data_IF_643286544335
#
_entry.id   IF_643286544335
#
_cell.length_a   1.000
_cell.length_b   1.000
_cell.length_c   1.000
_cell.angle_alpha   90.00
_cell.angle_beta   90.00
_cell.angle_gamma   90.00
#
_symmetry.space_group_name_H-M   'P 1'
#
loop_
_entity.id
_entity.type
_entity.pdbx_description
1 polymer ?
#
# COMPACT_ATOMS: atom_id res chain seq x y z
N UNK A 1 -4.91 10.55 6.11
CA UNK A 1 -4.81 12.04 7.12
C UNK A 1 -6.15 12.78 7.27
N UNK A 2 -6.82 13.14 6.10
CA UNK A 2 -8.37 13.73 6.43
C UNK A 2 -9.17 12.84 7.23
N UNK A 3 -9.18 11.10 6.87
CA UNK A 3 -9.58 10.38 7.27
C UNK A 3 -9.37 10.40 9.39
N UNK A 4 -8.52 10.28 9.56
CA UNK A 4 -8.01 10.50 11.06
C UNK A 4 -7.91 11.59 11.58
N UNK A 5 -7.87 13.07 11.07
CA UNK A 5 -8.25 14.31 11.57
C UNK A 5 -9.98 14.17 11.69
N UNK A 6 -11.01 13.68 10.88
CA UNK A 6 -12.43 13.66 11.33
C UNK A 6 -12.87 12.67 11.70
N UNK A 7 -11.91 11.37 12.18
CA UNK A 7 -12.43 10.42 13.49
C UNK A 7 -11.50 11.01 14.88
N UNK A 8 -10.73 11.80 14.58
CA UNK A 8 -10.21 12.36 15.93
C UNK A 8 -10.83 13.91 16.37
N UNK A 9 -12.40 13.66 15.32
CA UNK A 9 -12.56 15.06 15.89
C UNK A 9 -12.03 16.53 15.82
N UNK A 10 -10.80 16.54 14.39
CA UNK A 10 -9.73 17.71 14.69
C UNK A 10 -10.26 18.50 13.53
N UNK A 11 -11.03 19.79 14.17
CA UNK A 11 -11.42 20.78 12.53
C UNK A 11 -10.19 21.51 11.63
N UNK A 12 -9.24 21.85 12.87
CA UNK A 12 -8.31 22.15 12.36
C UNK A 12 -7.32 21.87 11.47
N UNK A 13 -7.24 20.84 11.71
CA UNK A 13 -5.95 19.84 10.79
C UNK A 13 -6.87 18.96 9.56
N UNK A 14 -8.23 18.73 9.90
CA UNK A 14 -9.41 18.52 8.84
C UNK A 14 -9.34 20.17 7.98
N UNK A 15 -9.54 21.39 7.80
CA UNK A 15 -9.61 22.70 7.53
C UNK A 15 -8.44 22.46 6.67
N UNK A 16 -7.42 22.43 7.33
CA UNK A 16 -5.95 22.45 6.49
C UNK A 16 -5.63 21.47 5.75
N UNK A 17 -6.26 20.14 5.75
CA UNK A 17 -5.97 19.20 5.31
C UNK A 17 -6.58 19.80 4.01
N UNK A 18 -7.38 19.98 3.77
CA UNK A 18 -8.97 20.62 2.62
C UNK A 18 -8.20 21.81 2.07
N UNK A 19 -7.78 22.75 2.80
CA UNK A 19 -7.47 23.73 2.14
C UNK A 19 -5.81 23.75 1.21
N UNK A 20 -4.90 22.29 1.50
CA UNK A 20 -4.06 22.54 0.60
C UNK A 20 -4.42 21.52 -0.52
N UNK A 21 -5.59 20.38 -0.23
CA UNK A 21 -5.47 19.55 -1.72
C UNK A 21 -6.17 19.73 -1.92
N UNK A 22 -7.88 20.45 -2.22
CA UNK A 22 -8.90 20.64 -2.66
C UNK A 22 -8.56 21.27 -4.20
N UNK A 23 -9.36 20.65 -5.29
CA UNK A 23 -9.27 21.46 -6.25
C UNK A 23 -9.50 22.81 -6.39
N UNK A 24 -10.65 23.27 -5.29
CA UNK A 24 -11.65 24.68 -5.34
C UNK A 24 -9.96 25.59 -4.99
N UNK A 25 -9.15 25.45 -4.16
CA UNK A 25 -8.33 25.97 -3.35
C UNK A 25 -7.10 25.95 -3.95
N UNK A 26 -6.65 25.15 -5.29
CA UNK A 26 -5.39 24.68 -6.01
C UNK A 26 -5.90 25.50 -7.50
N UNK A 27 -6.97 25.78 -7.52
CA UNK A 27 -7.00 26.16 -8.78
C UNK A 27 -6.59 28.04 -8.90
N UNK A 28 -6.61 28.67 -9.48
CA UNK A 28 -5.67 30.02 -9.35
C UNK A 28 -6.74 30.99 -10.17
N UNK A 29 -7.29 30.23 -11.01
CA UNK A 29 -8.57 30.93 -12.13
C UNK A 29 -9.94 30.44 -11.64
N UNK A 30 -10.22 29.79 -10.20
CA UNK A 30 -11.41 29.60 -9.56
C UNK A 30 -11.59 30.95 -8.64
N UNK A 31 -12.68 31.39 -9.13
CA UNK A 31 -13.27 32.80 -8.09
C UNK A 31 -14.04 31.88 -6.98
N UNK A 32 -13.57 31.98 -5.54
CA UNK A 32 -13.97 31.34 -4.62
C UNK A 32 -15.04 32.51 -3.94
N UNK A 33 -16.46 31.77 -3.94
CA UNK A 33 -17.95 32.13 -3.84
C UNK A 33 -18.40 31.29 -2.98
N UNK A 34 -19.20 31.82 -1.96
CA UNK A 34 -19.89 31.27 -0.75
C UNK A 34 -20.35 30.02 -1.34
N UNK A 35 -21.10 29.80 -2.42
CA UNK A 35 -21.69 28.95 -2.60
C UNK A 35 -20.69 27.60 -3.10
N UNK A 36 -19.74 27.89 -3.92
CA UNK A 36 -18.42 27.22 -3.93
C UNK A 36 -17.61 26.43 -2.93
N UNK A 37 -17.86 27.22 -1.91
CA UNK A 37 -17.39 26.81 -0.47
C UNK A 37 -18.44 26.16 0.53
N UNK A 38 -19.99 26.36 0.22
CA UNK A 38 -20.26 25.57 0.89
C UNK A 38 -20.98 24.17 0.20
N UNK A 39 -20.82 24.30 -0.86
CA UNK A 39 -20.41 22.54 -1.72
C UNK A 39 -19.51 22.17 -1.33
N UNK A 40 -18.19 22.49 -1.51
CA UNK A 40 -16.91 21.40 -1.30
C UNK A 40 -17.90 21.42 0.51
N UNK A 41 -17.83 22.19 1.34
CA UNK A 41 -18.47 21.69 2.73
C UNK A 41 -19.52 20.31 2.82
N UNK A 42 -20.30 20.59 1.80
CA UNK A 42 -21.49 19.60 1.76
C UNK A 42 -20.60 17.92 1.17
N UNK A 43 -19.62 18.45 0.26
CA UNK A 43 -19.27 17.14 -0.30
C UNK A 43 -18.27 16.46 0.80
N UNK A 44 -17.90 16.95 1.56
CA UNK A 44 -16.41 16.50 2.50
C UNK A 44 -17.19 15.95 3.35
N UNK A 45 -18.41 16.52 3.73
CA UNK A 45 -19.32 15.73 4.89
C UNK A 45 -20.16 14.43 4.36
N UNK A 46 -20.36 14.86 3.14
CA UNK A 46 -20.90 13.50 2.33
C UNK A 46 -20.10 12.29 2.45
N UNK A 47 -18.52 12.84 2.14
CA UNK A 47 -17.49 11.57 2.51
C UNK A 47 -16.94 11.24 3.35
N UNK A 48 -17.33 12.42 4.59
CA UNK A 48 -17.29 11.64 6.16
C UNK A 48 -18.34 11.09 6.42
N UNK A 49 -19.39 10.87 6.28
CA UNK A 49 -20.53 10.05 6.73
C UNK A 49 -20.31 9.04 5.74
N UNK A 50 -19.69 8.65 4.93
CA UNK A 50 -19.62 7.41 3.95
C UNK A 50 -18.07 6.69 5.25
N UNK A 51 -17.48 6.76 5.38
CA UNK A 51 -16.54 6.24 6.32
C UNK A 51 -16.47 6.06 7.39
N UNK A 52 -17.55 6.94 8.35
CA UNK A 52 -18.29 6.73 9.49
C UNK A 52 -19.00 5.76 10.23
N UNK A 53 -19.97 5.65 8.70
CA UNK A 53 -21.09 4.52 9.06
C UNK A 53 -20.76 2.91 8.95
N UNK A 54 -20.16 2.66 7.20
CA UNK A 54 -19.38 1.49 6.64
C UNK A 54 -18.35 1.72 6.72
N UNK A 55 -17.44 0.84 6.50
CA UNK A 55 -15.98 -0.12 5.30
C UNK A 55 -16.12 0.56 4.23
N UNK A 56 -16.47 1.37 3.61
CA UNK A 56 -16.85 1.81 2.40
C UNK A 56 -15.65 1.01 1.27
N UNK A 57 -16.43 0.60 0.31
CA UNK A 57 -14.97 -0.03 -1.06
C UNK A 57 -14.31 1.51 -1.43
N UNK A 58 -13.15 1.20 -1.71
CA UNK A 58 -12.53 2.37 -2.34
C UNK A 58 -13.08 3.02 -3.44
N UNK A 59 -13.58 1.95 -4.76
CA UNK A 59 -14.37 2.99 -5.70
C UNK A 59 -15.41 3.85 -5.40
N UNK A 60 -16.26 3.39 -4.22
CA UNK A 60 -17.56 4.07 -3.70
C UNK A 60 -17.01 5.86 -3.30
N UNK A 61 -15.61 5.90 -2.23
CA UNK A 61 -15.19 6.90 -2.33
C UNK A 61 -14.53 7.99 -3.28
N UNK A 62 -13.70 6.88 -4.78
CA UNK A 62 -13.57 7.18 -5.45
C UNK A 62 -14.53 8.74 -6.42
N UNK A 63 -15.38 7.59 -6.58
CA UNK A 63 -16.62 7.78 -6.67
C UNK A 63 -17.00 9.49 -6.08
N UNK A 64 -17.38 9.62 -4.92
CA UNK A 64 -17.65 10.30 -4.20
C UNK A 64 -16.63 11.82 -4.57
N UNK A 65 -15.38 11.23 -4.73
CA UNK A 65 -14.24 12.29 -4.63
C UNK A 65 -14.22 12.86 -6.16
N UNK A 66 -14.60 12.47 -7.31
CA UNK A 66 -14.49 12.49 -8.79
C UNK A 66 -15.80 13.37 -9.23
N UNK A 67 -16.92 12.88 -8.72
CA UNK A 67 -18.50 13.30 -8.57
C UNK A 67 -18.53 14.84 -8.78
N UNK A 68 -17.85 15.21 -6.99
CA UNK A 68 -17.68 16.60 -6.39
C UNK A 68 -16.71 17.48 -6.83
N UNK A 69 -15.88 16.94 -7.75
CA UNK A 69 -14.20 17.61 -7.95
C UNK A 69 -13.88 18.13 -6.72
N UNK A 70 -13.81 17.40 -5.54
CA UNK A 70 -12.91 17.31 -4.14
C UNK A 70 -11.56 17.18 -4.21
N UNK A 71 -10.47 16.43 -4.75
CA UNK A 71 -9.53 16.52 -4.73
C UNK A 71 -9.19 15.95 -6.39
N UNK A 72 -7.75 16.05 -7.09
CA UNK A 72 -7.36 15.89 -7.84
C UNK A 72 -6.86 14.56 -7.93
N UNK A 73 -7.56 13.84 -9.29
CA UNK A 73 -7.06 12.34 -8.96
C UNK A 73 -6.48 11.92 -10.51
N UNK A 74 -5.64 11.34 -10.25
CA UNK A 74 -4.71 10.76 -11.65
C UNK A 74 -5.74 10.37 -13.20
N UNK A 75 -5.06 10.04 -14.20
CA UNK A 75 -5.56 10.26 -15.46
C UNK A 75 -6.05 9.01 -15.45
N UNK A 76 -5.36 7.81 -14.72
CA UNK A 76 -5.84 6.09 -14.80
C UNK A 76 -6.82 6.11 -13.83
N UNK A 77 -7.15 6.78 -13.14
CA UNK A 77 -8.33 6.47 -12.24
C UNK A 77 -9.63 7.27 -12.64
N UNK A 78 -9.69 8.20 -13.36
CA UNK A 78 -10.66 9.34 -14.40
C UNK A 78 -10.70 8.33 -15.07
N UNK A 79 -9.93 7.40 -15.50
CA UNK A 79 -10.38 6.71 -16.80
C UNK A 79 -11.37 5.62 -16.58
N UNK A 80 -10.73 4.85 -15.70
CA UNK A 80 -11.53 3.68 -14.53
C UNK A 80 -13.10 3.92 -14.06
N UNK A 81 -13.27 5.18 -14.17
CA UNK A 81 -14.53 6.27 -13.82
C UNK A 81 -15.37 5.96 -14.51
N UNK A 82 -14.68 6.33 -16.22
CA UNK A 82 -15.76 6.88 -17.42
C UNK A 82 -15.87 5.41 -18.26
N UNK A 83 -14.91 4.33 -18.32
CA UNK A 83 -14.97 3.67 -18.94
C UNK A 83 -14.40 2.33 -18.56
N UNK A 84 -14.89 1.22 -18.37
CA UNK A 84 -13.92 -0.04 -17.87
C UNK A 84 -13.16 -0.64 -18.89
N UNK A 85 -11.84 -1.02 -18.27
CA UNK A 85 -10.50 -1.48 -18.74
C UNK A 85 -10.88 -2.33 -20.52
N UNK A 86 -10.91 -2.04 -21.44
CA UNK A 86 -10.81 -2.35 -22.65
C UNK A 86 -9.60 -3.36 -23.26
N UNK A 87 -9.94 -4.98 -23.78
CA UNK A 87 -8.31 -5.68 -24.53
C UNK A 87 -8.27 -4.40 -25.71
N UNK A 88 -6.69 -3.90 -25.79
CA UNK A 88 -5.95 -3.17 -26.36
C UNK A 88 -6.11 -1.65 -26.16
N UNK A 89 -6.51 -2.02 -24.61
CA UNK A 89 -5.74 -0.28 -24.04
C UNK A 89 -4.21 -0.35 -24.08
N UNK A 90 -3.07 0.68 -24.39
CA UNK A 90 -2.11 0.41 -23.92
C UNK A 90 -1.36 0.24 -22.55
N UNK A 91 -2.56 0.60 -21.57
CA UNK A 91 -2.06 -0.11 -20.49
C UNK A 91 -2.95 -0.44 -19.31
N UNK A 92 -3.94 -1.81 -20.16
CA UNK A 92 -4.74 -2.65 -19.83
C UNK A 92 -4.41 -3.63 -18.88
N UNK A 93 -3.32 -4.13 -18.50
CA UNK A 93 -3.13 -5.07 -17.40
C UNK A 93 -3.08 -4.21 -16.12
N UNK A 94 -2.17 -2.56 -16.25
CA UNK A 94 -2.21 -1.74 -15.10
C UNK A 94 -4.03 -1.72 -14.92
N UNK A 95 -4.54 -0.56 -15.51
CA UNK A 95 -5.99 -0.69 -15.55
C UNK A 95 -6.86 -1.75 -14.49
N UNK A 96 -6.53 -2.94 -15.29
CA UNK A 96 -6.83 -4.14 -14.52
C UNK A 96 -6.71 -4.29 -13.42
N UNK A 97 -5.45 -4.13 -13.00
CA UNK A 97 -5.23 -4.26 -11.60
C UNK A 97 -5.41 -2.94 -10.47
N UNK A 98 -5.49 -1.94 -11.12
CA UNK A 98 -6.21 -0.55 -10.39
C UNK A 98 -7.51 -0.76 -10.10
N UNK A 99 -8.67 -1.19 -11.17
CA UNK A 99 -9.87 -1.91 -10.62
C UNK A 99 -10.16 -2.97 -9.61
N UNK A 100 -9.39 -4.06 -9.69
CA UNK A 100 -9.56 -4.83 -8.61
C UNK A 100 -8.89 -3.91 -7.47
N UNK A 101 -7.58 -3.52 -7.28
CA UNK A 101 -8.09 -2.91 -6.10
C UNK A 101 -8.41 -1.87 -5.47
N UNK A 102 -9.63 -1.24 -6.51
CA UNK A 102 -10.77 -0.18 -5.95
C UNK A 102 -11.93 -0.95 -5.35
N UNK A 103 -12.08 -2.40 -5.63
CA UNK A 103 -12.69 -3.20 -5.18
C UNK A 103 -12.34 -3.28 -3.34
N UNK A 104 -11.35 -3.15 -3.12
CA UNK A 104 -10.79 -3.04 -1.62
C UNK A 104 -11.68 -2.28 -0.52
N UNK A 105 -11.64 -2.88 0.51
CA UNK A 105 -12.26 -1.90 1.45
C UNK A 105 -11.38 -0.55 1.82
N UNK A 106 -11.85 0.33 2.82
CA UNK A 106 -11.02 1.52 2.54
C UNK A 106 -10.22 1.40 3.60
N UNK A 107 -10.75 0.42 5.01
CA UNK A 107 -9.76 -0.11 5.90
C UNK A 107 -8.54 -0.83 5.48
N UNK A 108 -8.38 -0.99 4.40
CA UNK A 108 -7.29 -1.76 3.73
C UNK A 108 -6.15 -0.81 3.08
N UNK A 109 -6.09 0.77 2.74
CA UNK A 109 -5.81 1.22 2.20
C UNK A 109 -5.53 1.80 3.48
N UNK A 110 -5.83 2.11 4.46
CA UNK A 110 -5.53 2.90 6.13
C UNK A 110 -4.50 2.14 6.48
N UNK A 111 -4.46 0.32 6.41
CA UNK A 111 -3.83 -0.25 6.91
C UNK A 111 -2.36 -0.35 6.46
N UNK A 112 -2.64 -0.41 5.23
CA UNK A 112 -1.09 0.13 3.89
C UNK A 112 -0.53 1.65 4.55
N UNK A 113 -1.32 2.29 4.68
CA UNK A 113 -0.70 3.91 5.20
C UNK A 113 0.36 3.80 6.31
N UNK A 114 -0.40 3.04 7.28
CA UNK A 114 0.14 2.57 8.53
C UNK A 114 1.45 2.04 8.65
N UNK A 115 1.30 1.22 7.29
CA UNK A 115 2.38 0.15 7.07
C UNK A 115 3.80 1.03 6.43
N UNK A 116 3.55 1.44 5.60
CA UNK A 116 4.16 2.94 4.70
C UNK A 116 5.06 3.82 5.66
N UNK A 117 4.39 4.61 6.63
CA UNK A 117 4.77 5.04 7.81
C UNK A 117 5.52 4.64 8.82
N UNK A 118 5.23 3.28 9.05
CA UNK A 118 6.17 2.68 9.77
C UNK A 118 5.14 2.75 11.50
N UNK A 119 4.17 2.52 11.43
CA UNK A 119 3.06 3.20 12.07
C UNK A 119 2.70 1.23 12.69
N UNK A 120 2.87 0.44 11.63
CA UNK A 120 2.50 -1.07 11.87
C UNK A 120 3.73 -1.78 12.82
N UNK A 121 2.68 -2.80 13.28
CA UNK A 121 4.17 -3.59 14.17
C UNK A 121 4.44 -4.53 13.33
N UNK A 122 4.75 -4.27 12.01
CA UNK A 122 6.12 -5.58 11.40
C UNK A 122 6.14 -4.45 10.69
N UNK A 123 7.63 -4.68 9.43
CA UNK A 123 8.58 -3.89 8.53
C UNK A 123 9.03 -4.81 7.65
N UNK A 124 9.50 -4.74 6.73
CA UNK A 124 10.47 -5.47 5.70
C UNK A 124 11.93 -5.71 6.37
N UNK A 125 12.31 -6.69 6.22
CA UNK A 125 13.48 -7.27 6.29
C UNK A 125 14.97 -6.34 6.56
N UNK A 126 14.58 -4.92 5.34
CA UNK A 126 15.55 -4.06 4.89
C UNK A 126 15.70 -3.21 5.86
N UNK A 127 13.31 -3.00 5.93
CA UNK A 127 13.19 -1.56 7.25
C UNK A 127 13.92 -1.93 8.85
N UNK A 128 14.02 -3.42 9.13
CA UNK A 128 14.57 -3.56 10.21
C UNK A 128 16.01 -3.50 10.48
N UNK A 129 16.43 -3.66 9.26
CA UNK A 129 18.31 -3.68 9.16
C UNK A 129 19.00 -2.51 9.82
N UNK A 130 19.67 -2.91 11.02
CA UNK A 130 20.99 -2.09 12.03
C UNK A 130 19.29 -1.85 13.35
N UNK A 131 18.75 -2.16 13.14
CA UNK A 131 17.76 -1.82 14.48
C UNK A 131 18.16 -3.22 15.47
N UNK A 132 18.19 -2.63 16.84
CA UNK A 132 18.35 -3.23 18.08
C UNK A 132 17.14 -4.07 18.76
N UNK A 133 17.31 -5.56 19.00
CA UNK A 133 16.03 -5.78 19.76
C UNK A 133 16.37 -6.35 21.01
N UNK A 134 15.97 -6.43 22.50
CA UNK A 134 15.60 -7.58 23.17
C UNK A 134 15.61 -8.68 23.06
N UNK A 135 14.68 -9.48 22.06
CA UNK A 135 14.40 -10.63 21.53
C UNK A 135 14.38 -10.78 20.14
N UNK A 136 14.90 -11.38 19.56
CA UNK A 136 14.63 -11.96 18.40
C UNK A 136 14.83 -13.63 17.95
N UNK A 137 13.08 -14.02 16.76
CA UNK A 137 13.41 -15.14 16.45
C UNK A 137 13.45 -15.36 15.31
N UNK A 138 14.08 -15.50 14.75
CA UNK A 138 13.99 -16.33 13.23
C UNK A 138 13.52 -17.26 12.71
N UNK A 139 12.50 -16.89 11.65
CA UNK A 139 11.88 -18.39 10.96
C UNK A 139 12.38 -18.45 9.66
N UNK A 140 13.16 -19.44 9.24
CA UNK A 140 13.66 -19.75 8.28
C UNK A 140 12.79 -20.63 7.49
N UNK A 141 12.06 -20.32 6.40
CA UNK A 141 11.23 -21.70 5.65
C UNK A 141 11.97 -21.26 3.99
N UNK A 142 12.61 -22.45 4.00
CA UNK A 142 13.69 -23.23 2.80
C UNK A 142 12.51 -23.29 1.49
N UNK A 143 11.64 -23.95 2.01
CA UNK A 143 10.45 -24.59 1.18
C UNK A 143 9.76 -23.12 0.45
N UNK A 144 9.74 -21.89 1.21
CA UNK A 144 9.13 -21.03 0.65
C UNK A 144 9.93 -20.26 -0.30
N UNK A 145 11.33 -20.21 -0.33
CA UNK A 145 12.12 -19.52 -0.90
C UNK A 145 12.50 -19.76 -2.03
N UNK A 146 12.32 -19.57 -2.99
CA UNK A 146 12.68 -20.26 -4.35
C UNK A 146 14.44 -20.06 -4.53
N UNK A 147 15.12 -19.93 -3.94
CA UNK A 147 16.42 -19.68 -3.73
C UNK A 147 17.59 -21.13 -3.68
N UNK A 148 17.50 -21.10 -4.53
CA UNK A 148 18.90 -22.39 -4.67
C UNK A 148 20.60 -22.11 -3.93
N UNK A 149 20.56 -20.77 -3.66
CA UNK A 149 21.64 -20.29 -3.18
C UNK A 149 21.91 -20.44 -1.52
N UNK A 150 21.25 -21.12 -0.78
CA UNK A 150 21.87 -21.45 0.76
C UNK A 150 20.73 -22.60 0.97
N UNK A 151 21.44 -23.29 2.38
CA UNK A 151 20.27 -24.44 2.52
C UNK A 151 20.86 -24.72 4.09
N UNK A 152 20.01 -23.77 4.88
CA UNK A 152 20.08 -23.76 6.70
C UNK A 152 19.88 -25.21 6.79
N UNK A 153 19.05 -26.01 6.44
CA UNK A 153 18.43 -27.67 6.78
C UNK A 153 19.79 -28.51 7.13
N UNK A 154 20.67 -27.87 5.66
CA UNK A 154 21.52 -28.91 5.45
C UNK A 154 22.74 -28.07 6.29
N UNK A 155 23.06 -26.84 6.49
CA UNK A 155 23.72 -25.67 7.55
C UNK A 155 23.52 -26.67 9.42
N UNK A 156 22.12 -26.71 9.55
CA UNK A 156 22.04 -27.16 10.87
C UNK A 156 21.80 -28.82 10.98
N UNK A 157 22.01 -29.34 10.33
CA UNK A 157 22.42 -30.83 10.18
C UNK A 157 20.61 -31.55 9.95
N UNK A 158 19.84 -30.79 9.76
CA UNK A 158 18.52 -31.27 9.73
C UNK A 158 18.33 -32.60 8.38
N UNK A 159 18.79 -31.97 7.60
CA UNK A 159 18.84 -32.96 6.11
C UNK A 159 20.27 -33.39 5.86
N UNK A 160 20.26 -34.41 5.28
CA UNK A 160 22.01 -35.02 5.24
C UNK A 160 22.17 -34.34 4.05
N UNK A 161 23.98 -34.24 3.90
CA UNK A 161 24.57 -33.70 3.04
C UNK A 161 24.44 -34.51 1.60
N UNK A 162 23.90 -33.82 0.43
CA UNK A 162 23.48 -34.66 -0.94
C UNK A 162 25.13 -35.52 -1.71
N UNK A 163 25.42 -36.25 -2.20
CA UNK A 163 26.36 -36.59 -2.85
C UNK A 163 26.82 -36.16 -3.61
N UNK A 164 26.57 -34.64 -4.56
CA UNK A 164 27.29 -33.74 -4.83
C UNK A 164 27.96 -33.37 -3.85
N UNK A 165 27.81 -32.76 -3.02
CA UNK A 165 28.01 -31.66 -1.77
C UNK A 165 29.08 -32.94 -1.24
N UNK A 166 29.16 -34.24 -0.90
CA UNK A 166 30.07 -34.70 -0.34
C UNK A 166 31.25 -35.10 -1.39
N UNK A 167 31.08 -35.09 -2.90
CA UNK A 167 31.71 -34.98 -4.22
C UNK A 167 32.65 -33.01 -3.85
N UNK A 168 32.45 -32.50 -3.67
CA UNK A 168 32.79 -31.10 -4.26
C UNK A 168 33.74 -30.97 -2.76
N UNK A 169 33.30 -31.01 -1.40
CA UNK A 169 34.02 -31.12 -0.29
C UNK A 169 35.27 -32.16 -0.47
N UNK A 170 35.09 -32.96 -1.50
CA UNK A 170 36.59 -34.39 -1.45
C UNK A 170 37.41 -33.78 -2.35
N UNK A 171 36.77 -33.00 -3.12
CA UNK A 171 37.90 -32.18 -4.40
C UNK A 171 37.84 -30.73 -3.75
N UNK A 172 37.63 -29.86 -2.69
CA UNK A 172 37.86 -29.04 -2.29
C UNK A 172 37.50 -27.84 -3.23
N UNK A 173 36.38 -28.10 -3.56
CA UNK A 173 35.55 -27.10 -4.03
C UNK A 173 34.35 -26.98 -3.37
N UNK A 174 33.90 -25.50 -3.78
CA UNK A 174 32.59 -24.84 -3.08
C UNK A 174 31.56 -25.93 -2.85
N UNK A 175 31.28 -25.62 -1.51
CA UNK A 175 29.43 -26.29 -1.83
C UNK A 175 28.87 -25.65 -1.26
N UNK A 176 27.40 -25.85 -1.16
CA UNK A 176 26.02 -25.18 -0.77
C UNK A 176 26.56 -24.61 0.57
N UNK A 177 27.13 -25.36 1.51
CA UNK A 177 26.93 -25.16 2.87
C UNK A 177 28.40 -23.75 2.97
N UNK A 178 29.35 -24.08 2.29
CA UNK A 178 29.91 -22.70 2.53
C UNK A 178 29.70 -21.49 2.00
N UNK A 179 28.29 -21.58 1.02
CA UNK A 179 27.60 -20.23 0.35
C UNK A 179 26.93 -19.58 1.77
N UNK A 180 26.20 -20.88 2.55
CA UNK A 180 24.86 -20.57 3.44
C UNK A 180 25.89 -20.11 5.21
N UNK A 181 27.28 -20.43 5.25
CA UNK A 181 28.07 -19.71 6.30
C UNK A 181 28.28 -18.25 6.47
#
# INVERSE_FOLDING_TARGET
PLHTADLENNPFEKTKIVKENAIVYKNKDLILTNESLDNLQNSIDRLSLCWKDKDPLCSELLHIIYENNIFPISKDLQHLLEDPPAEGDEDYQKLCGLSVALEAHFSEIERYWEYIHGHASFDTHQGVKGLEFDRVMVIIDEKSSQGTMFNYEKLFGITPKSQTDLKNESEGKETILDRTR
#
